data_IF_790647611354
#
_entry.id   IF_790647611354
#
_cell.length_a   1.000
_cell.length_b   1.000
_cell.length_c   1.000
_cell.angle_alpha   90.00
_cell.angle_beta   90.00
_cell.angle_gamma   90.00
#
_symmetry.space_group_name_H-M   'P 1'
#
loop_
_entity.id
_entity.type
_entity.pdbx_description
1 polymer ?
#
# COMPACT_ATOMS: atom_id res chain seq x y z
N UNK A 1 -31.86 -5.17 -63.74
CA UNK A 1 -30.83 -5.70 -63.06
C UNK A 1 -30.83 -5.17 -61.88
N UNK A 2 -30.69 -3.52 -61.49
CA UNK A 2 -30.89 -2.60 -60.63
C UNK A 2 -31.78 -2.34 -59.56
N UNK A 3 -32.80 -3.02 -59.71
CA UNK A 3 -33.68 -3.12 -58.83
C UNK A 3 -33.38 -3.92 -57.59
N UNK A 4 -32.82 -5.05 -58.31
CA UNK A 4 -31.93 -5.94 -57.02
C UNK A 4 -30.85 -4.86 -55.92
N UNK A 5 -30.33 -4.04 -56.76
CA UNK A 5 -29.38 -3.93 -56.22
C UNK A 5 -29.57 -2.59 -55.39
N UNK A 6 -30.55 -1.90 -55.69
CA UNK A 6 -31.40 -0.71 -55.04
C UNK A 6 -32.31 -1.13 -53.66
N UNK A 7 -32.81 -2.47 -53.67
CA UNK A 7 -33.33 -3.20 -52.47
C UNK A 7 -32.21 -3.64 -51.54
N UNK A 8 -31.07 -4.49 -51.75
CA UNK A 8 -29.77 -4.16 -51.14
C UNK A 8 -29.69 -3.48 -50.36
N UNK A 9 -28.94 -2.16 -51.09
CA UNK A 9 -28.35 -0.60 -50.78
C UNK A 9 -29.49 -0.30 -49.81
N UNK A 10 -30.83 -0.19 -49.64
CA UNK A 10 -31.63 0.49 -49.13
C UNK A 10 -31.92 -0.36 -47.77
N UNK A 11 -31.84 -2.24 -47.94
CA UNK A 11 -31.41 -3.00 -46.61
C UNK A 11 -30.57 -2.52 -45.87
N UNK A 12 -29.19 -2.49 -46.69
CA UNK A 12 -27.84 -2.29 -45.60
C UNK A 12 -27.50 -1.00 -45.09
N UNK A 13 -28.36 -0.13 -45.11
CA UNK A 13 -29.24 1.69 -44.59
C UNK A 13 -29.82 1.19 -43.59
N UNK A 14 -30.65 0.30 -43.46
CA UNK A 14 -31.90 0.00 -42.65
C UNK A 14 -31.18 -0.40 -41.33
N UNK A 15 -30.03 -1.73 -41.76
CA UNK A 15 -29.49 -2.29 -40.89
C UNK A 15 -28.00 -0.80 -40.19
N UNK A 16 -27.43 -0.08 -40.81
CA UNK A 16 -26.62 0.75 -40.30
C UNK A 16 -27.67 1.63 -39.01
N UNK A 17 -28.44 2.01 -39.91
CA UNK A 17 -29.46 2.80 -39.23
C UNK A 17 -30.20 2.23 -37.81
N UNK A 18 -30.16 1.23 -37.39
CA UNK A 18 -30.81 0.59 -36.67
C UNK A 18 -29.04 0.00 -35.43
N UNK A 19 -28.02 -0.25 -36.18
CA UNK A 19 -27.11 -0.24 -35.29
C UNK A 19 -26.73 0.87 -34.94
N UNK A 20 -26.49 2.45 -35.44
CA UNK A 20 -26.33 3.45 -34.64
C UNK A 20 -27.23 4.33 -33.83
N UNK A 21 -28.58 3.93 -33.97
CA UNK A 21 -29.37 3.92 -32.98
C UNK A 21 -29.21 3.24 -31.54
N UNK A 22 -29.13 1.89 -31.94
CA UNK A 22 -28.72 1.36 -30.58
C UNK A 22 -27.35 1.60 -30.08
N UNK A 23 -26.42 2.10 -31.00
CA UNK A 23 -25.21 2.65 -29.81
C UNK A 23 -25.61 3.62 -29.48
N UNK A 24 -26.46 4.57 -29.95
CA UNK A 24 -26.94 5.95 -28.79
C UNK A 24 -27.62 5.90 -27.89
N UNK A 25 -28.54 4.86 -27.92
CA UNK A 25 -29.28 4.42 -26.83
C UNK A 25 -28.05 3.89 -25.46
N UNK A 26 -27.02 3.02 -25.72
CA UNK A 26 -26.32 1.99 -24.90
C UNK A 26 -25.27 3.36 -24.51
N UNK A 27 -24.62 4.68 -25.05
CA UNK A 27 -24.02 5.71 -24.79
C UNK A 27 -24.79 6.36 -23.62
N UNK A 28 -26.11 6.59 -23.98
CA UNK A 28 -27.04 7.54 -22.62
C UNK A 28 -27.06 6.34 -21.60
N UNK A 29 -27.27 4.97 -22.03
CA UNK A 29 -27.42 4.55 -20.64
C UNK A 29 -26.20 4.58 -19.44
N UNK A 30 -25.21 4.59 -20.51
CA UNK A 30 -23.42 4.55 -20.06
C UNK A 30 -23.75 5.79 -19.05
N UNK A 31 -23.94 6.74 -19.67
CA UNK A 31 -24.02 7.93 -19.49
C UNK A 31 -24.81 8.46 -17.89
N UNK A 32 -25.87 7.58 -17.92
CA UNK A 32 -26.75 7.90 -16.65
C UNK A 32 -26.30 6.78 -15.87
N UNK A 33 -26.03 6.04 -15.92
CA UNK A 33 -24.91 4.70 -15.27
C UNK A 33 -23.86 5.50 -14.04
N UNK A 34 -23.33 6.18 -15.37
CA UNK A 34 -22.02 7.14 -14.56
C UNK A 34 -22.21 8.03 -13.51
N UNK A 35 -23.14 9.13 -13.92
CA UNK A 35 -23.78 10.19 -12.86
C UNK A 35 -24.38 9.70 -12.04
N UNK A 36 -25.10 8.40 -11.64
CA UNK A 36 -25.47 7.87 -10.61
C UNK A 36 -24.54 7.95 -9.90
N UNK A 37 -23.09 6.63 -10.29
CA UNK A 37 -22.24 6.37 -9.28
C UNK A 37 -21.26 7.77 -8.82
N UNK A 38 -20.98 8.32 -9.71
CA UNK A 38 -20.09 9.56 -9.18
C UNK A 38 -21.49 10.72 -8.27
N UNK A 39 -22.53 10.51 -8.26
CA UNK A 39 -23.74 11.13 -6.82
C UNK A 39 -23.60 9.97 -5.81
N UNK A 40 -23.14 9.20 -5.99
CA UNK A 40 -23.20 7.65 -4.76
C UNK A 40 -21.87 8.22 -4.18
N UNK A 41 -20.31 8.45 -5.01
CA UNK A 41 -18.77 8.65 -4.53
C UNK A 41 -19.03 9.79 -3.60
N UNK A 42 -20.03 10.96 -4.34
CA UNK A 42 -19.90 12.69 -4.06
C UNK A 42 -20.86 12.33 -2.39
N UNK A 43 -22.40 11.55 -2.05
CA UNK A 43 -22.68 11.19 -0.72
C UNK A 43 -21.43 10.69 0.73
N UNK A 44 -21.18 9.47 -0.15
CA UNK A 44 -20.02 8.75 0.55
C UNK A 44 -18.59 9.86 0.96
N UNK A 45 -18.78 10.68 0.42
CA UNK A 45 -17.39 11.56 0.84
C UNK A 45 -17.81 12.57 2.00
N UNK A 46 -18.99 12.72 1.58
CA UNK A 46 -19.77 13.81 2.65
C UNK A 46 -20.41 13.18 4.00
N UNK A 47 -20.13 12.51 3.79
CA UNK A 47 -20.69 11.33 5.25
C UNK A 47 -19.04 10.92 5.71
N UNK A 48 -18.32 10.69 5.13
CA UNK A 48 -16.99 10.84 5.76
C UNK A 48 -16.45 12.31 6.48
N UNK A 49 -16.62 12.87 5.35
CA UNK A 49 -15.84 14.26 6.46
C UNK A 49 -17.02 14.66 7.20
N UNK A 50 -18.19 14.60 7.65
CA UNK A 50 -18.87 14.74 8.67
C UNK A 50 -18.80 13.69 10.03
N UNK A 51 -18.11 12.31 9.36
CA UNK A 51 -17.96 11.86 10.74
C UNK A 51 -16.66 12.30 11.36
N UNK A 52 -15.52 12.56 10.16
CA UNK A 52 -14.40 12.63 10.95
C UNK A 52 -14.75 14.24 11.67
N UNK A 53 -15.36 15.30 11.12
CA UNK A 53 -16.04 16.37 12.11
C UNK A 53 -16.29 15.92 13.70
N UNK A 54 -17.22 14.95 13.90
CA UNK A 54 -18.03 14.79 14.76
C UNK A 54 -16.70 13.78 15.70
N UNK A 55 -15.57 12.84 14.98
CA UNK A 55 -14.25 12.62 15.88
C UNK A 55 -14.06 13.87 16.64
N UNK A 56 -13.72 14.73 15.45
CA UNK A 56 -12.70 15.96 16.18
C UNK A 56 -13.25 16.64 17.55
N UNK A 57 -14.50 16.96 17.62
CA UNK A 57 -15.95 17.42 18.14
C UNK A 57 -15.63 16.70 19.83
N UNK A 58 -15.11 15.28 19.76
CA UNK A 58 -15.06 14.39 20.77
C UNK A 58 -13.50 14.27 20.98
N UNK A 59 -12.90 15.62 20.57
CA UNK A 59 -11.48 15.05 21.17
C UNK A 59 -10.69 16.95 21.70
N UNK A 60 -11.70 17.62 22.54
CA UNK A 60 -11.08 18.28 23.79
C UNK A 60 -9.81 18.14 24.35
N UNK A 61 -8.75 18.36 23.91
CA UNK A 61 -7.89 17.66 25.16
C UNK A 61 -8.37 18.48 26.55
N UNK A 62 -8.73 17.77 27.88
CA UNK A 62 -8.81 17.95 29.03
C UNK A 62 -7.74 18.42 29.88
N UNK A 63 -7.09 19.36 30.04
CA UNK A 63 -6.32 19.61 31.08
C UNK A 63 -6.67 19.93 32.11
N UNK A 64 -6.00 18.53 32.97
CA UNK A 64 -6.25 18.76 34.23
C UNK A 64 -5.58 20.30 34.84
N UNK A 65 -6.30 20.82 35.55
CA UNK A 65 -5.48 22.46 36.21
C UNK A 65 -6.41 21.92 37.66
N UNK A 66 -4.67 20.94 38.48
CA UNK A 66 -4.89 20.93 39.91
C UNK A 66 -3.32 21.73 40.48
N UNK A 67 -3.60 22.81 41.25
CA UNK A 67 -2.83 23.79 42.03
C UNK A 67 -2.62 22.97 43.05
N UNK A 68 -1.33 22.94 43.60
CA UNK A 68 -0.65 23.23 44.40
C UNK A 68 -1.15 22.80 46.36
N UNK A 69 -0.39 22.28 47.12
CA UNK A 69 0.81 22.89 48.17
C UNK A 69 1.68 21.97 47.99
N UNK A 70 2.98 22.32 48.47
CA UNK A 70 4.15 22.32 48.70
C UNK A 70 4.23 21.17 50.34
N UNK A 71 5.10 20.71 50.26
CA UNK A 71 6.09 20.07 51.25
C UNK A 71 7.71 19.93 51.22
N UNK A 72 8.43 20.66 51.99
CA UNK A 72 9.43 21.13 51.33
C UNK A 72 10.59 19.75 52.64
N UNK A 73 11.30 19.25 52.31
CA UNK A 73 12.66 18.31 52.60
C UNK A 73 13.82 18.39 51.82
N UNK A 74 14.92 18.74 52.59
CA UNK A 74 16.40 18.88 51.32
C UNK A 74 17.74 18.74 52.74
N UNK A 75 19.02 18.26 52.39
CA UNK A 75 19.68 18.71 51.62
C UNK A 75 20.77 18.07 50.66
N UNK A 76 20.91 18.35 49.68
CA UNK A 76 22.58 18.16 49.28
C UNK A 76 22.69 16.90 48.37
N UNK A 77 23.99 16.38 47.37
CA UNK A 77 24.96 17.43 46.97
C UNK A 77 24.94 17.63 45.70
N UNK A 78 26.27 18.36 45.25
CA UNK A 78 26.80 18.72 44.15
C UNK A 78 27.01 17.90 43.15
N UNK A 79 27.31 17.47 41.69
CA UNK A 79 27.20 18.46 40.63
C UNK A 79 27.20 17.92 39.19
N UNK A 80 27.29 18.54 38.50
CA UNK A 80 27.79 19.48 37.20
C UNK A 80 27.38 20.06 36.44
N UNK A 81 26.71 21.11 35.76
CA UNK A 81 26.63 21.79 34.42
C UNK A 81 26.43 21.10 33.26
N UNK A 82 24.99 21.38 32.66
CA UNK A 82 24.70 20.60 31.39
C UNK A 82 25.60 21.89 30.44
N UNK A 83 25.86 21.02 29.11
CA UNK A 83 25.28 21.99 28.05
C UNK A 83 24.27 21.21 26.83
N UNK A 84 22.78 21.31 27.23
CA UNK A 84 21.74 21.27 25.88
C UNK A 84 22.47 20.78 24.19
N UNK A 85 21.58 19.35 24.21
CA UNK A 85 21.05 19.07 22.60
C UNK A 85 19.72 18.60 23.04
N UNK A 86 19.06 19.21 22.55
CA UNK A 86 16.95 18.69 22.72
C UNK A 86 16.58 17.82 21.66
N UNK A 87 17.42 16.40 21.63
CA UNK A 87 16.68 15.07 21.15
C UNK A 87 15.72 14.88 21.82
N UNK A 88 14.95 14.49 21.80
CA UNK A 88 13.39 13.57 21.96
C UNK A 88 13.62 12.52 22.16
N UNK A 89 14.59 11.56 22.44
CA UNK A 89 15.19 10.27 22.58
C UNK A 89 14.26 9.19 23.57
N UNK A 90 13.10 8.48 22.70
CA UNK A 90 12.06 8.20 23.11
C UNK A 90 12.65 7.59 23.85
N UNK A 91 11.65 7.14 24.62
CA UNK A 91 12.16 6.12 26.39
C UNK A 91 11.81 4.57 25.88
N UNK A 92 12.87 3.89 26.38
CA UNK A 92 12.55 2.47 25.49
C UNK A 92 11.23 1.49 25.81
N UNK A 93 10.36 2.67 27.36
CA UNK A 93 9.64 2.33 27.96
C UNK A 93 8.17 2.68 26.80
N UNK A 94 8.11 3.73 26.12
CA UNK A 94 7.58 4.43 25.30
C UNK A 94 7.79 3.94 23.65
N UNK A 95 8.72 2.96 23.53
CA UNK A 95 8.95 2.24 22.35
C UNK A 95 8.05 0.89 22.44
N UNK A 96 8.51 0.80 23.32
CA UNK A 96 7.21 -0.77 23.88
C UNK A 96 6.09 -0.80 24.12
N UNK A 97 5.40 0.81 24.13
CA UNK A 97 4.10 0.85 24.13
C UNK A 97 3.79 0.74 22.65
N UNK A 98 4.06 1.49 21.69
CA UNK A 98 3.60 1.04 20.10
C UNK A 98 3.08 -0.78 20.15
N UNK A 99 1.86 -0.32 20.34
CA UNK A 99 1.09 -1.31 19.76
C UNK A 99 1.24 -2.32 19.00
N UNK A 100 1.32 -1.63 17.45
CA UNK A 100 1.64 -1.66 15.98
C UNK A 100 3.14 -2.24 16.12
N UNK A 101 3.56 -2.65 16.65
CA UNK A 101 4.89 -3.66 15.69
C UNK A 101 4.79 -4.66 14.66
N UNK A 102 4.99 -4.98 13.83
CA UNK A 102 4.85 -6.08 12.37
C UNK A 102 5.40 -7.37 13.14
N UNK A 103 4.17 -8.12 13.15
CA UNK A 103 4.75 -10.16 13.16
C UNK A 103 4.73 -10.58 11.37
N UNK A 104 6.60 -10.98 11.67
CA UNK A 104 6.86 -11.74 10.77
C UNK A 104 6.35 -13.20 10.59
N UNK A 105 5.83 -13.30 9.69
CA UNK A 105 5.76 -15.47 9.80
C UNK A 105 7.05 -15.69 8.79
N UNK A 106 7.82 -15.46 7.38
CA UNK A 106 8.64 -15.35 6.64
C UNK A 106 7.04 -16.36 5.64
N UNK A 107 5.95 -16.47 5.55
CA UNK A 107 5.39 -16.94 4.38
C UNK A 107 4.85 -15.75 4.13
N UNK A 108 4.15 -15.55 3.02
CA UNK A 108 3.59 -14.37 2.26
C UNK A 108 4.18 -13.81 1.24
N UNK A 109 4.26 -12.88 -0.39
CA UNK A 109 4.48 -12.77 -1.19
C UNK A 109 5.39 -11.38 -1.00
N UNK A 110 4.98 -10.83 0.29
CA UNK A 110 5.77 -9.51 0.56
C UNK A 110 6.68 -9.09 1.92
N UNK A 111 6.03 -10.14 2.42
CA UNK A 111 6.15 -10.05 4.36
C UNK A 111 7.57 -9.40 4.33
N UNK A 112 8.63 -9.62 4.32
CA UNK A 112 9.97 -9.02 4.71
C UNK A 112 10.46 -8.12 4.15
N UNK A 113 9.75 -7.60 2.73
CA UNK A 113 9.66 -6.08 2.47
C UNK A 113 8.88 -4.77 3.26
N UNK A 114 7.66 -5.40 3.61
CA UNK A 114 7.08 -4.65 4.30
C UNK A 114 7.46 -4.52 5.97
N UNK A 115 8.31 -5.59 6.81
CA UNK A 115 8.67 -5.76 7.56
C UNK A 115 9.99 -4.87 7.41
N UNK A 116 10.76 -4.63 6.94
CA UNK A 116 11.94 -4.08 6.55
C UNK A 116 11.32 -2.28 6.59
N UNK A 117 10.33 -2.12 5.59
CA UNK A 117 9.73 -0.78 5.13
C UNK A 117 9.42 -0.07 6.36
N UNK A 118 9.06 -1.08 7.27
CA UNK A 118 7.96 -0.15 8.86
C UNK A 118 8.83 -0.23 9.32
N UNK A 119 10.11 -0.79 9.98
CA UNK A 119 11.27 -1.08 11.31
C UNK A 119 11.68 0.33 10.43
N UNK A 120 12.19 0.73 8.78
CA UNK A 120 12.70 1.54 8.51
C UNK A 120 11.71 2.45 8.87
N UNK A 121 10.91 2.63 9.03
CA UNK A 121 10.07 4.30 9.54
C UNK A 121 9.89 4.40 10.50
N UNK A 122 9.83 3.07 11.69
CA UNK A 122 10.09 3.43 12.66
C UNK A 122 11.36 4.12 12.98
N UNK A 123 12.56 3.34 12.57
CA UNK A 123 13.68 4.29 12.96
C UNK A 123 14.03 5.62 12.60
N UNK A 124 13.23 5.92 11.05
CA UNK A 124 13.79 7.74 10.75
C UNK A 124 12.68 8.63 11.36
N UNK A 125 10.89 8.02 11.58
CA UNK A 125 10.14 8.99 12.44
C UNK A 125 10.92 9.26 14.07
N UNK A 126 10.46 7.88 14.70
CA UNK A 126 11.22 7.23 16.17
C UNK A 126 12.57 7.78 16.58
N UNK A 127 13.32 7.83 16.20
CA UNK A 127 14.95 7.72 16.15
C UNK A 127 15.07 6.74 17.03
N UNK A 128 15.15 5.56 16.80
CA UNK A 128 14.97 4.14 17.69
C UNK A 128 16.51 3.74 16.86
N UNK A 129 17.14 3.56 18.44
CA UNK A 129 18.47 2.68 18.18
C UNK A 129 18.46 1.29 17.46
N UNK A 130 19.94 0.75 16.82
CA UNK A 130 19.57 -0.43 16.20
C UNK A 130 19.70 -1.42 17.58
N UNK A 131 20.06 -1.13 18.91
CA UNK A 131 20.26 -2.17 19.92
C UNK A 131 18.87 -2.36 20.30
N UNK A 132 17.55 -1.22 20.11
CA UNK A 132 16.28 -1.82 20.44
C UNK A 132 15.62 -2.33 19.03
N UNK A 133 15.82 -2.00 17.76
CA UNK A 133 15.25 -2.93 17.22
C UNK A 133 15.87 -4.51 16.84
N UNK A 134 17.58 -4.61 16.87
CA UNK A 134 17.62 -5.84 17.30
C UNK A 134 17.58 -6.34 17.98
N UNK A 135 17.01 -5.85 19.53
CA UNK A 135 16.13 -6.66 20.74
C UNK A 135 15.17 -7.09 19.94
N UNK A 136 14.26 -6.07 19.76
CA UNK A 136 12.76 -5.95 19.09
C UNK A 136 12.55 -7.72 17.28
N UNK A 137 13.48 -7.57 17.30
CA UNK A 137 13.59 -8.57 16.00
C UNK A 137 13.29 -10.24 17.24
N UNK A 138 13.47 -10.28 17.89
CA UNK A 138 13.63 -11.61 18.46
C UNK A 138 11.81 -11.96 18.63
N UNK A 139 10.76 -11.18 19.36
CA UNK A 139 9.51 -10.92 18.69
C UNK A 139 9.08 -10.91 17.86
N UNK A 140 9.31 -9.92 16.96
CA UNK A 140 8.94 -10.03 15.40
C UNK A 140 8.59 -10.86 14.73
N UNK A 141 9.73 -12.06 14.68
CA UNK A 141 9.33 -13.51 14.17
C UNK A 141 9.31 -14.54 15.00
N UNK A 142 7.71 -15.45 13.78
CA UNK A 142 7.30 -15.96 14.00
C UNK A 142 8.13 -17.58 14.32
N UNK A 143 7.90 -18.37 15.60
CA UNK A 143 8.18 -19.90 15.27
C UNK A 143 9.81 -20.37 14.14
N UNK A 144 9.31 -20.87 13.39
CA UNK A 144 10.99 -21.00 12.55
C UNK A 144 11.86 -20.18 12.07
N UNK A 145 11.37 -18.51 11.90
CA UNK A 145 12.06 -17.42 11.30
C UNK A 145 12.57 -17.04 12.56
N UNK A 146 12.01 -17.23 13.78
CA UNK A 146 12.90 -16.89 15.40
C UNK A 146 14.09 -17.69 15.48
N UNK A 147 13.95 -19.01 15.27
CA UNK A 147 15.04 -20.51 15.52
C UNK A 147 15.96 -19.64 14.67
N UNK A 148 15.91 -19.37 12.91
CA UNK A 148 17.08 -18.69 12.43
C UNK A 148 17.46 -17.39 12.88
N UNK A 149 16.83 -16.68 13.30
CA UNK A 149 17.42 -15.26 13.95
C UNK A 149 18.48 -15.40 15.19
N UNK A 150 17.68 -16.55 16.21
CA UNK A 150 18.47 -16.82 17.45
C UNK A 150 19.49 -17.93 16.61
N UNK A 151 19.83 -18.57 15.92
CA UNK A 151 20.71 -18.94 15.52
C UNK A 151 21.91 -18.21 14.63
N UNK A 152 21.49 -17.34 13.48
CA UNK A 152 22.56 -16.11 13.25
C UNK A 152 23.04 -15.06 13.99
N UNK A 153 22.05 -15.01 14.99
CA UNK A 153 22.77 -14.03 16.52
C UNK A 153 23.47 -14.89 17.04
N UNK A 154 23.57 -16.25 17.47
CA UNK A 154 24.70 -17.03 18.35
C UNK A 154 25.98 -17.12 17.15
N UNK A 155 25.88 -17.29 15.76
CA UNK A 155 26.67 -17.24 14.85
C UNK A 155 27.94 -16.43 14.11
N UNK A 156 26.96 -15.11 14.68
CA UNK A 156 27.53 -13.92 14.07
C UNK A 156 28.09 -13.05 14.75
N UNK A 157 26.66 -13.18 16.68
CA UNK A 157 26.80 -12.25 17.85
C UNK A 157 26.36 -10.60 17.48
N UNK A 158 26.47 -9.84 17.62
CA UNK A 158 25.82 -8.40 17.62
C UNK A 158 26.19 -7.84 16.18
N UNK A 159 25.26 -7.17 15.41
CA UNK A 159 25.40 -6.49 14.42
C UNK A 159 24.49 -5.40 14.75
N UNK A 160 24.19 -4.40 13.75
CA UNK A 160 23.47 -3.30 13.91
C UNK A 160 22.40 -3.83 12.55
N UNK A 161 21.09 -2.49 12.47
CA UNK A 161 20.18 -3.03 11.37
C UNK A 161 20.65 -3.17 10.19
N UNK A 162 21.37 -2.71 9.57
CA UNK A 162 21.90 -2.40 8.00
C UNK A 162 21.75 -4.29 7.70
N UNK A 163 23.01 -4.35 8.31
CA UNK A 163 23.25 -6.20 8.50
C UNK A 163 22.85 -6.88 8.58
N UNK A 164 21.46 -6.73 9.40
CA UNK A 164 20.12 -7.44 9.55
C UNK A 164 19.46 -7.28 8.40
N UNK A 165 19.10 -5.75 7.88
CA UNK A 165 17.93 -6.03 6.49
C UNK A 165 19.17 -6.83 5.14
N UNK A 166 20.25 -6.84 5.43
CA UNK A 166 21.31 -7.47 4.43
C UNK A 166 20.62 -8.76 4.28
N UNK A 167 20.75 -9.85 5.51
CA UNK A 167 20.32 -11.16 6.01
C UNK A 167 19.16 -11.17 5.55
N UNK A 168 18.34 -10.54 6.45
CA UNK A 168 16.36 -10.91 5.83
C UNK A 168 16.65 -11.02 4.12
N UNK A 169 16.83 -10.01 3.14
CA UNK A 169 17.12 -9.85 2.26
C UNK A 169 17.55 -11.07 1.43
N UNK A 170 18.74 -11.50 2.08
CA UNK A 170 19.48 -12.45 1.24
C UNK A 170 19.13 -14.02 1.69
N UNK A 171 17.83 -14.17 3.02
CA UNK A 171 17.38 -15.40 3.47
C UNK A 171 16.09 -15.48 2.90
N UNK A 172 15.21 -14.37 2.64
CA UNK A 172 13.87 -14.30 1.62
C UNK A 172 13.59 -13.80 0.73
N UNK A 173 14.77 -12.90 0.14
CA UNK A 173 14.31 -12.36 -0.98
C UNK A 173 15.17 -13.47 -1.92
N UNK A 174 14.97 -14.25 -1.79
CA UNK A 174 16.37 -15.26 -2.90
C UNK A 174 15.37 -15.55 -4.24
N UNK A 175 16.24 -16.32 -5.26
CA UNK A 175 16.05 -16.61 -6.83
C UNK A 175 14.53 -16.88 -6.70
N UNK A 176 14.49 -18.15 -5.81
CA UNK A 176 13.11 -19.04 -5.74
C UNK A 176 11.91 -18.16 -5.73
N UNK A 177 11.88 -17.04 -4.84
CA UNK A 177 10.80 -16.32 -4.50
C UNK A 177 10.54 -14.92 -5.83
N UNK A 178 11.67 -14.59 -6.01
CA UNK A 178 11.92 -13.92 -7.35
C UNK A 178 11.25 -14.51 -8.63
N UNK A 179 11.41 -15.80 -9.05
CA UNK A 179 10.88 -16.59 -9.62
C UNK A 179 9.66 -17.17 -9.68
N UNK A 180 8.71 -17.26 -8.11
CA UNK A 180 7.07 -17.44 -8.01
C UNK A 180 6.67 -15.97 -8.29
N UNK A 181 7.11 -14.82 -8.07
CA UNK A 181 6.19 -14.23 -8.14
C UNK A 181 6.01 -13.74 -9.52
N UNK A 182 7.52 -13.64 -10.06
CA UNK A 182 7.64 -13.68 -11.76
C UNK A 182 5.85 -14.41 -12.41
N UNK A 183 6.07 -15.78 -12.22
CA UNK A 183 5.06 -16.37 -12.74
C UNK A 183 3.99 -16.24 -11.92
N UNK A 184 3.39 -15.89 -10.57
CA UNK A 184 2.28 -15.58 -10.59
C UNK A 184 1.95 -14.43 -11.38
N UNK A 185 2.70 -13.24 -11.58
CA UNK A 185 2.56 -11.89 -12.51
C UNK A 185 2.16 -12.17 -13.60
N UNK A 186 2.80 -13.79 -14.33
CA UNK A 186 2.81 -13.78 -15.48
C UNK A 186 1.62 -14.35 -15.91
N UNK A 187 0.95 -15.60 -15.30
CA UNK A 187 -0.31 -16.09 -15.28
C UNK A 187 -1.60 -15.57 -15.04
N UNK A 188 -1.46 -13.98 -14.11
CA UNK A 188 -2.34 -13.58 -13.38
C UNK A 188 -2.81 -12.48 -15.17
N UNK A 189 -4.01 -13.16 -15.26
CA UNK A 189 -4.99 -12.23 -16.34
C UNK A 189 -5.91 -12.45 -15.29
N UNK A 190 -6.44 -10.94 -15.37
CA UNK A 190 -7.96 -9.90 -15.23
C UNK A 190 -9.03 -10.49 -15.29
N UNK A 191 -9.96 -10.95 -14.85
CA UNK A 191 -11.54 -11.29 -14.65
C UNK A 191 -12.28 -10.64 -13.87
N UNK A 192 -13.40 -9.59 -14.93
CA UNK A 192 -14.15 -8.63 -14.63
C UNK A 192 -15.31 -9.67 -14.13
N UNK A 193 -15.50 -10.54 -14.12
CA UNK A 193 -16.74 -11.42 -12.93
C UNK A 193 -15.94 -11.54 -11.95
N UNK A 194 -15.04 -12.40 -11.62
CA UNK A 194 -13.91 -12.68 -10.54
C UNK A 194 -13.37 -11.92 -9.81
N UNK A 195 -12.37 -10.96 -10.49
CA UNK A 195 -12.12 -10.00 -9.37
C UNK A 195 -11.97 -9.24 -9.40
N UNK A 196 -12.04 -9.09 -8.11
CA UNK A 196 -11.95 -7.00 -7.24
C UNK A 196 -10.86 -6.24 -7.99
N UNK A 197 -11.39 -5.60 -8.88
CA UNK A 197 -10.65 -4.60 -9.99
C UNK A 197 -9.58 -3.81 -8.92
N UNK A 198 -9.90 -2.80 -8.03
CA UNK A 198 -8.84 -2.61 -7.39
C UNK A 198 -7.65 -3.51 -6.89
N UNK A 199 -8.17 -4.15 -5.68
CA UNK A 199 -7.47 -5.19 -5.13
C UNK A 199 -6.66 -5.66 -6.17
N UNK A 200 -6.88 -6.45 -7.14
CA UNK A 200 -6.32 -7.17 -8.46
C UNK A 200 -5.21 -6.29 -8.90
N UNK A 201 -5.34 -4.84 -9.51
CA UNK A 201 -4.13 -3.82 -9.49
C UNK A 201 -3.55 -3.96 -8.90
N UNK A 202 -3.68 -3.54 -7.55
CA UNK A 202 -2.61 -3.33 -6.38
C UNK A 202 -2.04 -4.16 -6.20
N UNK A 203 -1.90 -5.47 -6.17
CA UNK A 203 -1.45 -7.27 -6.08
C UNK A 203 -0.33 -7.02 -7.72
N UNK A 204 -0.99 -6.19 -8.54
CA UNK A 204 0.13 -6.56 -9.34
C UNK A 204 1.04 -5.62 -9.85
N UNK A 205 0.78 -4.45 -8.86
CA UNK A 205 1.43 -3.16 -8.82
C UNK A 205 2.30 -3.66 -7.72
N UNK A 206 2.07 -4.19 -6.42
CA UNK A 206 3.03 -4.92 -5.33
C UNK A 206 4.04 -5.72 -6.18
N UNK A 207 3.61 -6.52 -6.54
CA UNK A 207 4.32 -7.62 -7.69
C UNK A 207 5.58 -7.01 -8.72
N UNK A 208 5.39 -6.38 -9.13
CA UNK A 208 6.01 -5.34 -10.17
C UNK A 208 7.33 -4.38 -9.43
N UNK A 209 6.23 -3.71 -8.49
CA UNK A 209 7.21 -2.84 -7.68
C UNK A 209 8.49 -3.53 -6.73
N UNK A 210 8.07 -5.21 -6.30
CA UNK A 210 9.32 -5.87 -5.82
C UNK A 210 10.04 -6.15 -6.49
N UNK A 211 9.60 -6.63 -7.78
CA UNK A 211 10.51 -7.70 -8.25
C UNK A 211 11.53 -6.10 -9.30
N UNK A 212 11.11 -5.02 -9.88
CA UNK A 212 11.63 -4.31 -10.21
C UNK A 212 11.56 -2.90 -9.36
N UNK A 213 12.29 -2.46 -8.71
CA UNK A 213 12.12 -1.25 -8.07
C UNK A 213 12.25 0.21 -8.93
N UNK A 214 13.00 -0.16 -9.56
CA UNK A 214 13.48 1.53 -10.40
C UNK A 214 12.76 1.26 -11.63
N UNK A 215 11.18 0.52 -11.98
CA UNK A 215 10.66 0.52 -12.82
C UNK A 215 9.56 1.45 -12.46
N UNK A 216 9.74 2.75 -13.82
CA UNK A 216 8.54 3.90 -13.98
C UNK A 216 7.50 3.67 -14.00
N UNK A 217 6.54 4.20 -13.08
CA UNK A 217 4.82 3.54 -12.74
C UNK A 217 4.02 3.62 -14.16
N UNK A 218 4.23 4.44 -15.12
CA UNK A 218 3.84 4.20 -16.30
C UNK A 218 4.47 3.11 -16.78
N UNK A 219 5.70 2.56 -17.06
CA UNK A 219 5.90 1.00 -17.51
C UNK A 219 5.25 -0.10 -16.25
N UNK A 220 4.98 0.24 -15.10
CA UNK A 220 4.58 -0.59 -14.23
C UNK A 220 2.60 -0.80 -14.84
N UNK A 221 1.94 0.43 -14.91
CA UNK A 221 0.88 1.04 -15.62
C UNK A 221 0.60 -0.16 -17.04
N UNK A 222 0.94 -0.19 -17.79
CA UNK A 222 0.99 -0.54 -19.26
C UNK A 222 1.88 -2.30 -19.49
N UNK A 223 2.40 -2.68 -18.53
CA UNK A 223 2.72 -4.42 -17.93
C UNK A 223 1.20 -4.88 -17.39
N UNK A 224 0.75 -4.02 -16.39
CA UNK A 224 -0.47 -4.68 -15.72
C UNK A 224 -2.03 -3.97 -16.86
N UNK A 225 -1.59 -3.68 -17.70
CA UNK A 225 -2.96 -3.38 -18.52
C UNK A 225 -2.80 -4.41 -19.70
N UNK A 226 -2.08 -4.86 -20.00
CA UNK A 226 -1.52 -6.23 -20.96
C UNK A 226 -2.12 -6.99 -20.51
N UNK A 227 -2.86 -7.43 -19.10
CA UNK A 227 -2.47 -8.72 -18.25
C UNK A 227 -4.46 -8.60 -18.39
N UNK A 228 -5.02 -7.18 -18.61
CA UNK A 228 -6.72 -7.14 -18.90
C UNK A 228 -7.39 -7.32 -20.18
N UNK A 229 -6.18 -7.55 -20.79
CA UNK A 229 -6.77 -7.98 -22.27
C UNK A 229 -7.61 -6.90 -23.24
N UNK A 230 -7.78 -7.14 -24.27
CA UNK A 230 -7.83 -6.42 -25.50
C UNK A 230 -8.66 -4.84 -25.37
N UNK A 231 -10.05 -5.27 -25.31
CA UNK A 231 -11.00 -4.46 -24.91
C UNK A 231 -10.50 -3.00 -24.01
N UNK A 232 -10.08 -3.53 -22.59
CA UNK A 232 -9.38 -3.17 -21.50
C UNK A 232 -8.49 -2.26 -21.92
N UNK A 233 -7.52 -2.98 -22.36
CA UNK A 233 -6.30 -2.40 -23.08
C UNK A 233 -6.46 -1.16 -24.08
N UNK A 234 -7.28 -1.33 -24.84
CA UNK A 234 -7.86 -0.49 -26.57
C UNK A 234 -8.67 0.82 -25.60
N UNK A 235 -9.35 0.20 -24.51
CA UNK A 235 -10.31 1.62 -24.40
C UNK A 235 -9.63 2.34 -23.45
N UNK A 236 -8.36 2.18 -22.60
CA UNK A 236 -7.72 3.22 -21.81
C UNK A 236 -6.20 3.85 -22.32
N UNK A 237 -6.28 2.91 -23.38
CA UNK A 237 -5.01 3.52 -24.38
C UNK A 237 -5.32 4.95 -25.19
N UNK A 238 -6.82 4.34 -25.69
CA UNK A 238 -7.25 5.81 -26.09
C UNK A 238 -7.96 6.28 -25.44
N UNK A 239 -8.10 6.60 -24.37
CA UNK A 239 -8.72 7.56 -23.05
C UNK A 239 -7.13 8.72 -22.25
N UNK A 240 -5.96 7.72 -22.49
CA UNK A 240 -4.84 8.43 -22.30
C UNK A 240 -3.67 9.11 -23.28
N UNK A 241 -4.52 8.99 -24.63
CA UNK A 241 -3.76 9.58 -25.43
C UNK A 241 -4.65 11.11 -26.10
N UNK A 242 -5.86 11.12 -25.38
CA UNK A 242 -6.27 12.20 -25.67
C UNK A 242 -5.21 14.24 -25.47
N UNK A 243 -4.82 14.24 -26.51
CA UNK A 243 -3.80 15.39 -26.75
C UNK A 243 -4.65 16.75 -26.20
N UNK A 244 -4.01 17.48 -24.99
CA UNK A 244 -4.21 18.30 -24.93
C UNK A 244 -3.40 19.36 -25.20
#
# INVERSE_FOLDING_TARGET
MEDLSILNINHQLKVLKDHVLERAKNTNQFATHLAKSDSERQKLRNEIIANVEQINKNYEPHMPSHSTPLTEEKPSVKGSVTPFLGENVISAKDISKLEEWPTFSGEGEYNHIELIRTIDIFQEDLHIPDEIIVGKLHSLFSRTENKWYCKMRQDHGKHDWSWWKSEIITKWANNSRRFKMENAFESAIFNSEKDKPLTWFLKQKERLSALHPDMSETMIKMKILRKCGGELEHAIKYRCEEPC
#
